data_IF_983629576341
#
_entry.id   IF_983629576341
#
_cell.length_a   1.000
_cell.length_b   1.000
_cell.length_c   1.000
_cell.angle_alpha   90.00
_cell.angle_beta   90.00
_cell.angle_gamma   90.00
#
_symmetry.space_group_name_H-M   'P 1'
#
loop_
_entity.id
_entity.type
_entity.pdbx_description
1 polymer ?
#
# COMPACT_ATOMS: atom_id res chain seq x y z
N UNK A 1 -11.79 13.22 -6.45
CA UNK A 1 -11.80 12.48 -5.60
C UNK A 1 -12.93 10.70 -5.27
N UNK A 2 -13.71 11.40 -6.05
CA UNK A 2 -14.60 9.91 -6.43
C UNK A 2 -14.04 9.07 -6.81
N UNK A 3 -13.26 8.84 -8.06
CA UNK A 3 -12.25 7.60 -8.56
C UNK A 3 -11.38 6.74 -7.18
N UNK A 4 -10.89 7.67 -6.22
CA UNK A 4 -9.72 7.06 -5.16
C UNK A 4 -10.66 6.68 -4.10
N UNK A 5 -11.84 7.05 -3.96
CA UNK A 5 -13.21 6.36 -3.12
C UNK A 5 -13.66 5.22 -3.85
N UNK A 6 -14.13 4.90 -4.92
CA UNK A 6 -14.75 4.03 -5.54
C UNK A 6 -13.66 2.95 -5.70
N UNK A 7 -12.51 3.26 -6.10
CA UNK A 7 -11.46 1.71 -5.71
C UNK A 7 -10.86 1.73 -4.69
N UNK A 8 -10.96 2.22 -3.58
CA UNK A 8 -10.65 2.01 -2.17
C UNK A 8 -12.12 1.07 -1.91
N UNK A 9 -13.42 1.34 -1.68
CA UNK A 9 -14.26 0.62 -1.92
C UNK A 9 -14.35 -0.75 -2.24
N UNK A 10 -13.92 -0.91 -4.01
CA UNK A 10 -14.23 -2.23 -4.65
C UNK A 10 -12.88 -3.12 -4.11
N UNK A 11 -11.86 -2.75 -3.94
CA UNK A 11 -10.63 -3.14 -2.93
C UNK A 11 -10.92 -3.64 -1.55
N UNK A 12 -11.52 -3.16 -1.25
CA UNK A 12 -11.91 -3.68 0.46
C UNK A 12 -13.26 -4.86 0.23
N UNK A 13 -14.32 -4.33 -0.28
CA UNK A 13 -15.18 -5.53 -1.02
C UNK A 13 -14.36 -6.65 -1.15
N UNK A 14 -13.64 -7.43 -2.30
CA UNK A 14 -13.16 -7.89 -2.77
C UNK A 14 -12.53 -8.96 -1.53
N UNK A 15 -11.05 -7.92 -1.13
CA UNK A 15 -10.16 -8.23 0.10
C UNK A 15 -11.26 -8.98 1.15
N UNK A 16 -12.25 -8.49 1.76
CA UNK A 16 -13.31 -9.09 2.59
C UNK A 16 -13.75 -10.15 1.94
N UNK A 17 -14.75 -10.19 1.15
CA UNK A 17 -15.46 -11.48 0.63
C UNK A 17 -13.83 -12.66 0.43
N UNK A 18 -13.00 -12.46 0.30
CA UNK A 18 -11.74 -13.44 0.62
C UNK A 18 -11.46 -13.59 2.05
N UNK A 19 -11.55 -12.80 2.76
CA UNK A 19 -11.13 -12.78 3.98
C UNK A 19 -12.41 -14.09 4.59
N UNK A 20 -14.38 -13.84 4.11
CA UNK A 20 -14.64 -14.27 4.70
C UNK A 20 -15.43 -15.94 4.51
N UNK A 21 -14.58 -15.81 3.09
CA UNK A 21 -14.77 -17.43 2.03
C UNK A 21 -13.90 -18.68 2.82
N UNK A 22 -12.91 -18.00 3.46
CA UNK A 22 -11.75 -19.18 4.54
C UNK A 22 -11.11 -19.43 3.73
N UNK A 23 -11.18 -19.72 2.50
CA UNK A 23 -10.22 -20.90 1.47
C UNK A 23 -8.96 -19.84 1.09
N UNK A 24 -9.41 -18.75 1.46
CA UNK A 24 -8.08 -17.33 1.01
C UNK A 24 -8.03 -16.58 2.01
N UNK A 25 -8.16 -16.98 3.32
CA UNK A 25 -7.96 -16.03 4.65
C UNK A 25 -6.94 -15.35 4.29
N UNK A 26 -5.78 -15.65 4.19
CA UNK A 26 -4.44 -15.09 4.61
C UNK A 26 -4.28 -14.17 3.02
N UNK A 27 -4.57 -14.54 1.93
CA UNK A 27 -4.35 -14.01 0.84
C UNK A 27 -5.49 -12.58 1.16
N UNK A 28 -6.62 -12.44 1.05
CA UNK A 28 -7.33 -11.68 1.65
C UNK A 28 -7.27 -10.51 2.95
N UNK A 29 -6.33 -10.98 3.38
CA UNK A 29 -5.57 -9.99 4.47
C UNK A 29 -4.45 -9.31 4.18
N UNK A 30 -3.75 -9.97 3.55
CA UNK A 30 -2.30 -9.12 2.38
C UNK A 30 -3.00 -7.90 1.35
N UNK A 31 -4.19 -8.56 0.92
CA UNK A 31 -5.00 -7.73 -0.18
C UNK A 31 -5.52 -6.50 0.56
N UNK A 32 -6.19 -6.67 1.76
CA UNK A 32 -6.91 -5.65 2.83
C UNK A 32 -6.04 -4.59 3.43
N UNK A 33 -4.50 -5.41 3.56
CA UNK A 33 -3.86 -4.58 4.41
C UNK A 33 -2.81 -3.28 3.56
N UNK A 34 -2.42 -4.67 1.98
CA UNK A 34 -1.91 -3.27 0.79
C UNK A 34 -2.80 -2.25 0.36
N UNK A 35 -4.17 -2.57 0.34
CA UNK A 35 -5.29 -1.59 0.04
C UNK A 35 -5.28 -0.51 0.40
N UNK A 36 -5.59 -0.69 2.31
CA UNK A 36 -5.52 0.49 2.83
C UNK A 36 -4.17 1.05 3.17
N UNK A 37 -3.07 0.54 2.85
CA UNK A 37 -1.55 1.31 3.00
C UNK A 37 -1.81 2.15 1.83
N UNK A 38 -2.25 1.69 0.23
CA UNK A 38 -1.88 2.53 -1.05
C UNK A 38 -3.23 3.69 -1.27
N UNK A 39 -4.36 3.24 -0.57
CA UNK A 39 -5.14 4.45 -0.87
C UNK A 39 -4.95 4.96 0.43
N UNK A 40 -4.53 5.01 1.29
CA UNK A 40 -3.90 6.14 2.18
C UNK A 40 -2.78 6.75 1.76
N UNK A 41 -1.98 6.10 1.21
CA UNK A 41 -1.10 6.76 0.40
C UNK A 41 -1.43 7.59 -0.48
N UNK A 42 -2.13 7.17 -1.22
CA UNK A 42 -2.49 8.00 -2.54
C UNK A 42 -3.24 9.40 -2.08
N UNK A 43 -4.22 9.21 -0.94
CA UNK A 43 -4.62 10.05 -0.13
C UNK A 43 -4.19 11.26 0.41
N UNK A 44 -3.26 11.08 1.22
CA UNK A 44 -1.81 11.92 1.90
C UNK A 44 -1.78 13.01 0.59
N UNK A 45 -0.99 12.22 -0.57
CA UNK A 45 -0.11 13.00 -1.69
C UNK A 45 -1.21 14.15 -2.19
N UNK A 46 -2.43 13.26 -2.09
CA UNK A 46 -3.44 14.21 -3.25
C UNK A 46 -4.03 15.03 -2.22
N UNK A 47 -3.82 15.05 -0.89
CA UNK A 47 -4.61 16.22 0.11
C UNK A 47 -3.18 16.80 0.18
N UNK A 48 -1.64 16.90 -0.62
CA UNK A 48 -0.39 18.12 -0.52
C UNK A 48 0.11 17.26 0.87
N UNK A 49 -0.13 16.49 1.97
CA UNK A 49 0.42 16.12 3.21
C UNK A 49 1.62 15.37 2.56
N UNK A 50 1.72 14.67 1.35
CA UNK A 50 3.11 14.00 1.39
C UNK A 50 3.38 14.47 -0.28
N UNK A 51 4.67 15.37 -0.14
CA UNK A 51 5.13 15.76 -1.16
C UNK A 51 6.36 14.68 -1.91
N UNK A 52 5.91 13.83 -2.75
CA UNK A 52 7.08 12.64 -3.57
C UNK A 52 7.66 14.01 -4.47
N UNK A 53 7.67 14.73 -5.31
CA UNK A 53 8.09 15.79 -5.99
C UNK A 53 9.48 16.49 -5.56
N UNK A 54 9.16 16.92 -4.74
CA UNK A 54 10.41 17.59 -4.04
C UNK A 54 11.39 16.71 -2.70
N UNK A 55 10.84 15.16 -2.77
CA UNK A 55 11.83 14.60 -1.70
C UNK A 55 12.97 14.28 -2.62
N UNK A 56 13.69 14.30 -1.59
CA UNK A 56 15.62 13.48 -2.01
C UNK A 56 15.61 12.13 -2.66
N UNK A 57 16.81 11.44 -3.60
CA UNK A 57 16.82 10.39 -3.80
C UNK A 57 16.92 9.28 -2.39
N UNK A 58 17.49 9.82 -1.64
CA UNK A 58 17.60 8.81 -0.22
C UNK A 58 16.15 9.15 0.44
N UNK A 59 14.88 9.06 0.47
CA UNK A 59 13.80 8.75 0.70
C UNK A 59 12.63 8.28 -0.51
N UNK A 60 13.15 8.93 -1.61
CA UNK A 60 11.88 8.24 -2.96
C UNK A 60 12.45 7.06 -3.26
N UNK A 61 14.19 6.62 -3.08
CA UNK A 61 14.15 5.42 -3.97
C UNK A 61 13.80 4.17 -2.66
N UNK A 62 13.82 4.23 -1.15
CA UNK A 62 13.03 3.17 -0.16
C UNK A 62 11.56 3.18 -0.67
N UNK A 63 10.86 4.23 -1.17
CA UNK A 63 9.76 4.66 -1.21
C UNK A 63 9.35 3.41 -2.74
N UNK A 64 9.69 3.77 -3.87
CA UNK A 64 9.39 2.85 -4.80
C UNK A 64 9.97 1.69 -4.54
N UNK A 65 11.09 1.53 -3.88
CA UNK A 65 11.46 0.05 -3.49
C UNK A 65 10.43 -0.88 -3.31
N UNK A 66 9.99 -0.28 -1.75
CA UNK A 66 8.82 -0.82 -1.22
C UNK A 66 7.69 -1.60 -1.63
N UNK A 67 7.47 -0.64 -2.49
CA UNK A 67 6.04 -0.56 -2.89
C UNK A 67 6.23 -1.66 -4.22
N UNK A 68 7.68 -1.80 -5.10
CA UNK A 68 7.77 -2.74 -5.88
C UNK A 68 7.66 -4.28 -4.96
N UNK A 69 7.99 -4.36 -3.84
CA UNK A 69 8.50 -5.50 -3.21
C UNK A 69 7.30 -5.83 -3.32
N UNK A 70 6.43 -5.20 -2.32
CA UNK A 70 4.97 -5.10 -1.94
C UNK A 70 4.15 -5.87 -3.12
N UNK A 71 4.51 -4.90 -4.04
CA UNK A 71 3.50 -5.85 -5.58
C UNK A 71 4.03 -6.87 -5.82
N UNK A 72 4.76 -7.10 -6.26
CA UNK A 72 5.63 -8.40 -6.57
C UNK A 72 5.24 -10.01 -5.45
N UNK A 73 5.81 -9.39 -4.42
CA UNK A 73 5.52 -10.71 -3.41
C UNK A 73 4.05 -10.83 -2.93
N UNK A 74 3.21 -10.08 -3.38
CA UNK A 74 1.33 -10.22 -3.54
C UNK A 74 1.20 -11.27 -4.84
N UNK A 75 1.86 -10.68 -5.71
CA UNK A 75 1.26 -11.92 -7.11
C UNK A 75 2.16 -13.21 -6.50
N UNK A 76 3.21 -13.12 -5.74
CA UNK A 76 3.70 -14.61 -5.65
C UNK A 76 3.15 -15.17 -4.51
N UNK A 77 2.29 -14.33 -3.92
CA UNK A 77 1.70 -14.96 -2.31
C UNK A 77 2.73 -15.32 -1.25
N UNK A 78 3.84 -14.57 -1.41
CA UNK A 78 5.21 -14.55 -0.55
C UNK A 78 5.22 -13.88 1.03
N UNK A 79 5.82 -14.23 1.62
CA UNK A 79 5.94 -14.19 2.96
C UNK A 79 6.64 -12.46 2.90
N UNK A 80 7.91 -12.18 1.95
CA UNK A 80 8.10 -11.11 1.69
C UNK A 80 6.97 -9.83 1.39
N UNK A 81 5.71 -9.89 1.42
CA UNK A 81 5.12 -9.01 0.79
C UNK A 81 4.90 -8.10 2.24
N UNK A 82 5.24 -8.78 3.62
CA UNK A 82 4.92 -7.97 5.24
C UNK A 82 6.87 -6.54 4.95
N UNK A 83 7.33 -7.71 4.46
CA UNK A 83 8.71 -6.70 4.46
C UNK A 83 8.72 -5.28 3.18
N UNK A 84 7.90 -5.65 1.94
CA UNK A 84 7.68 -4.67 1.22
C UNK A 84 6.81 -3.75 2.01
N UNK A 85 5.53 -3.91 2.63
CA UNK A 85 5.13 -3.27 3.30
C UNK A 85 5.58 -2.57 3.96
N UNK A 86 6.09 -3.21 5.04
CA UNK A 86 7.16 -2.63 6.15
C UNK A 86 8.27 -1.36 5.47
N UNK A 87 9.18 -1.57 4.43
CA UNK A 87 9.68 -0.96 3.60
C UNK A 87 8.89 0.35 3.45
N UNK A 88 7.91 0.28 2.82
CA UNK A 88 7.15 1.80 2.01
C UNK A 88 6.18 2.77 2.84
N UNK A 89 6.08 2.08 4.12
CA UNK A 89 5.44 2.21 5.17
C UNK A 89 6.16 3.17 5.94
N UNK A 90 7.67 2.89 6.36
CA UNK A 90 8.68 3.82 7.01
C UNK A 90 9.36 4.73 6.26
N UNK A 91 9.00 4.46 4.37
CA UNK A 91 9.09 5.71 3.64
C UNK A 91 8.67 6.69 3.39
N UNK A 92 7.12 6.42 4.01
CA UNK A 92 6.03 7.40 3.62
C UNK A 92 6.24 8.00 5.16
N UNK A 93 6.74 7.75 6.26
CA UNK A 93 6.36 8.39 7.27
C UNK A 93 7.91 9.14 7.00
N UNK A 94 9.15 9.08 6.74
CA UNK A 94 10.55 9.38 6.81
C UNK A 94 9.85 10.60 5.90
N UNK A 95 9.26 10.77 4.57
CA UNK A 95 8.46 11.75 4.07
C UNK A 95 7.77 12.84 4.41
N UNK A 96 6.42 12.14 5.64
CA UNK A 96 5.70 12.71 5.97
C UNK A 96 6.06 13.81 6.92
N UNK A 97 7.06 13.18 7.87
CA UNK A 97 8.09 13.86 8.91
C UNK A 97 8.77 15.20 8.50
N UNK A 98 9.43 14.99 7.31
CA UNK A 98 9.89 16.28 6.30
C UNK A 98 9.19 17.75 6.15
#
# INVERSE_FOLDING_TARGET
MVLLLIAATLFTIVGAIMVLSDYNYYNGLQLLATALVFFTTAYLIKAGKLDIGSTTSNEKNPFIAGFMITVIALGLKGLFWAVGIAVFIISIYNIYKK
#
